data_IF_706744871967
#
_entry.id   IF_706744871967
#
_cell.length_a   1.000
_cell.length_b   1.000
_cell.length_c   1.000
_cell.angle_alpha   90.00
_cell.angle_beta   90.00
_cell.angle_gamma   90.00
#
_symmetry.space_group_name_H-M   'P 1'
#
loop_
_entity.id
_entity.type
_entity.pdbx_description
1 polymer ?
#
# COMPACT_ATOMS: atom_id res chain seq x y z
N UNK A 1 -24.69 -9.50 -1.49
CA UNK A 1 -24.16 -9.13 -0.33
C UNK A 1 -22.91 -8.08 0.16
N UNK A 2 -22.31 -7.19 -1.08
CA UNK A 2 -21.23 -6.15 -0.81
C UNK A 2 -21.67 -5.00 -0.40
N UNK A 3 -22.70 -4.89 -0.44
CA UNK A 3 -23.92 -3.10 -0.44
C UNK A 3 -23.64 -2.90 1.27
N UNK A 4 -23.23 -4.55 2.31
CA UNK A 4 -23.13 -3.80 3.19
C UNK A 4 -21.43 -3.91 4.03
N UNK A 5 -20.75 -4.26 3.00
CA UNK A 5 -19.64 -4.22 3.77
C UNK A 5 -18.93 -2.93 2.85
N UNK A 6 -18.98 -2.04 1.50
CA UNK A 6 -18.54 -1.06 0.98
C UNK A 6 -19.54 -0.22 1.07
N UNK A 7 -18.89 1.54 1.20
CA UNK A 7 -19.61 2.67 1.07
C UNK A 7 -18.91 3.34 -0.34
N UNK A 8 -20.12 3.70 -1.08
CA UNK A 8 -19.60 4.20 -2.15
C UNK A 8 -18.95 5.81 -1.59
N UNK A 9 -17.79 5.85 -1.86
CA UNK A 9 -17.47 7.42 -1.74
C UNK A 9 -17.84 8.26 -2.61
N UNK A 10 -17.63 9.94 -2.58
CA UNK A 10 -18.62 10.67 -3.37
C UNK A 10 -17.71 10.53 -4.51
N UNK A 11 -16.47 10.87 -4.68
CA UNK A 11 -16.18 10.59 -5.78
C UNK A 11 -15.41 8.95 -6.31
N UNK A 12 -15.01 8.23 -7.42
CA UNK A 12 -14.43 7.35 -7.39
C UNK A 12 -12.62 8.01 -8.23
N UNK A 13 -11.79 6.98 -8.08
CA UNK A 13 -10.90 7.18 -9.05
C UNK A 13 -10.65 7.54 -10.23
N UNK A 14 -10.65 8.68 -10.94
CA UNK A 14 -10.83 9.44 -11.75
C UNK A 14 -10.93 8.50 -13.57
N UNK A 15 -9.67 7.33 -13.81
CA UNK A 15 -9.41 6.65 -14.80
C UNK A 15 -10.21 4.95 -13.79
N UNK A 16 -10.47 4.49 -13.15
CA UNK A 16 -11.31 3.56 -12.44
C UNK A 16 -13.38 3.79 -13.42
N UNK A 17 -13.45 2.30 -13.36
CA UNK A 17 -14.99 2.29 -13.25
C UNK A 17 -15.58 1.45 -12.03
N UNK A 18 -16.44 1.78 -11.16
CA UNK A 18 -17.46 0.72 -10.58
C UNK A 18 -17.44 -0.02 -10.59
N UNK A 19 -17.31 -1.41 -10.08
CA UNK A 19 -17.78 -2.49 -9.83
C UNK A 19 -17.49 -2.96 -8.31
N UNK A 20 -18.63 -4.04 -7.55
CA UNK A 20 -18.85 -4.87 -7.17
C UNK A 20 -17.74 -5.98 -7.21
N UNK A 21 -16.39 -6.41 -6.29
CA UNK A 21 -15.89 -7.39 -6.19
C UNK A 21 -16.16 -8.50 -7.22
N UNK A 22 -16.26 -9.15 -8.43
CA UNK A 22 -16.33 -10.53 -8.70
C UNK A 22 -14.88 -10.64 -9.25
N UNK A 23 -14.96 -12.40 -9.62
CA UNK A 23 -14.26 -13.10 -10.09
C UNK A 23 -13.77 -12.73 -11.98
N UNK A 24 -13.35 -11.52 -11.65
CA UNK A 24 -12.83 -10.70 -13.33
C UNK A 24 -11.37 -10.58 -12.77
N UNK A 25 -10.71 -10.72 -13.73
CA UNK A 25 -9.47 -9.99 -13.69
C UNK A 25 -9.28 -9.00 -13.85
N UNK A 26 -8.46 -8.08 -12.85
CA UNK A 26 -8.35 -6.62 -12.74
C UNK A 26 -7.70 -6.31 -11.38
N UNK A 27 -7.15 -4.73 -11.29
CA UNK A 27 -6.94 -4.32 -10.38
C UNK A 27 -7.86 -3.36 -9.76
N UNK A 28 -8.27 -3.75 -8.41
CA UNK A 28 -9.35 -3.30 -7.57
C UNK A 28 -8.33 -2.11 -6.25
N UNK A 29 -9.45 -1.27 -6.16
CA UNK A 29 -8.79 -0.28 -5.62
C UNK A 29 -9.84 -0.62 -4.16
N UNK A 30 -9.76 -0.37 -2.55
CA UNK A 30 -10.56 -0.23 -1.52
C UNK A 30 -9.75 0.38 -0.60
N UNK A 31 -10.35 1.04 0.35
CA UNK A 31 -10.78 2.05 1.10
C UNK A 31 -10.40 2.15 2.51
N UNK A 32 -9.59 2.60 3.62
CA UNK A 32 -10.09 2.05 4.79
C UNK A 32 -9.68 3.48 5.36
N UNK A 33 -10.88 3.56 5.83
CA UNK A 33 -10.88 4.92 6.99
C UNK A 33 -11.28 4.98 8.48
N UNK A 34 -9.39 4.67 8.30
CA UNK A 34 -9.28 4.33 10.04
C UNK A 34 -7.54 4.91 10.41
N UNK A 35 -8.02 5.89 11.57
CA UNK A 35 -6.78 6.65 12.37
C UNK A 35 -6.34 6.55 13.53
N UNK A 36 -7.26 4.93 14.30
CA UNK A 36 -7.79 4.60 15.63
C UNK A 36 -6.27 4.45 16.82
N UNK A 37 -5.13 4.21 15.98
CA UNK A 37 -4.09 4.01 16.97
C UNK A 37 -3.45 4.91 17.47
N UNK A 38 -3.26 6.14 16.31
CA UNK A 38 -2.42 7.07 15.81
C UNK A 38 -1.59 7.58 16.96
N UNK A 39 -0.27 8.54 17.41
CA UNK A 39 -0.06 8.78 18.49
C UNK A 39 0.71 10.10 18.40
N UNK A 40 0.41 10.96 17.34
CA UNK A 40 1.15 12.40 16.95
C UNK A 40 -0.41 12.99 16.32
N UNK A 41 -0.34 13.13 15.05
CA UNK A 41 -1.10 13.90 13.96
C UNK A 41 -1.83 13.07 13.33
N UNK A 42 -3.34 12.86 13.66
CA UNK A 42 -4.65 12.84 13.42
C UNK A 42 -5.15 13.15 11.97
N UNK A 43 -5.65 12.38 10.66
CA UNK A 43 -6.34 12.52 9.65
C UNK A 43 -6.27 11.72 8.50
N UNK A 44 -5.33 10.74 8.75
CA UNK A 44 -5.06 9.44 7.63
C UNK A 44 -5.96 8.75 7.68
N UNK A 45 -7.55 8.82 8.23
CA UNK A 45 -8.63 8.28 8.08
C UNK A 45 -9.33 9.23 6.81
N UNK A 46 -9.04 10.30 6.67
CA UNK A 46 -9.31 10.87 5.35
C UNK A 46 -8.69 10.47 4.17
N UNK A 47 -7.76 10.05 4.02
CA UNK A 47 -6.19 9.72 2.89
C UNK A 47 -7.55 8.72 2.01
N UNK A 48 -8.14 7.70 2.34
CA UNK A 48 -8.94 7.23 0.83
C UNK A 48 -9.25 7.94 0.13
N UNK A 49 -10.18 9.05 0.70
CA UNK A 49 -11.26 10.17 -0.43
C UNK A 49 -9.89 11.18 -0.99
N UNK A 50 -9.24 11.38 -0.28
CA UNK A 50 -8.34 12.33 -0.98
C UNK A 50 -7.40 11.72 -1.91
N UNK A 51 -7.20 10.93 -1.99
CA UNK A 51 -6.38 10.28 -3.17
C UNK A 51 -7.33 10.13 -4.61
N UNK A 52 -8.93 9.70 -4.24
CA UNK A 52 -10.06 10.24 -5.37
C UNK A 52 -10.19 11.36 -5.52
N UNK A 53 -10.77 12.34 -4.79
CA UNK A 53 -10.75 13.92 -4.73
C UNK A 53 -9.68 14.51 -5.85
N UNK A 54 -8.43 14.43 -5.58
CA UNK A 54 -7.31 14.79 -6.43
C UNK A 54 -6.65 14.04 -7.75
N UNK A 55 -7.25 13.44 -8.05
CA UNK A 55 -7.06 12.10 -9.46
C UNK A 55 -7.56 12.77 -10.42
N UNK A 56 -8.63 14.09 -10.25
CA UNK A 56 -9.28 14.19 -11.70
C UNK A 56 -7.90 15.23 -12.13
N UNK A 57 -6.99 15.78 -11.18
CA UNK A 57 -5.83 16.30 -11.83
C UNK A 57 -4.20 16.06 -11.69
N UNK A 58 -4.40 14.72 -12.44
CA UNK A 58 -3.55 14.18 -12.94
C UNK A 58 -3.84 13.59 -14.02
N UNK A 59 -2.47 13.57 -14.82
CA UNK A 59 -2.78 12.85 -16.04
C UNK A 59 -2.44 11.28 -16.00
N UNK A 60 -3.41 10.74 -17.20
CA UNK A 60 -3.50 9.72 -17.00
C UNK A 60 -2.27 8.78 -17.34
N UNK A 61 -1.01 9.32 -18.75
CA UNK A 61 0.10 8.75 -18.97
C UNK A 61 1.32 8.67 -17.81
N UNK A 62 1.89 8.02 -18.02
CA UNK A 62 2.70 7.44 -16.70
C UNK A 62 4.25 7.57 -18.11
N UNK A 63 5.07 8.67 -17.75
CA UNK A 63 6.27 8.95 -18.77
C UNK A 63 7.60 7.92 -18.16
N UNK A 64 7.06 7.94 -16.84
CA UNK A 64 8.51 6.65 -16.72
C UNK A 64 7.90 4.89 -16.41
N UNK A 65 6.96 4.60 -17.06
CA UNK A 65 6.26 3.25 -17.56
C UNK A 65 5.48 2.90 -18.66
N UNK A 66 5.33 4.19 -19.20
CA UNK A 66 5.12 4.10 -20.67
C UNK A 66 3.93 3.33 -20.81
N UNK A 67 2.82 3.73 -19.74
CA UNK A 67 1.59 3.40 -20.04
C UNK A 67 0.23 4.20 -19.34
N UNK A 68 -0.68 4.52 -20.25
CA UNK A 68 -2.08 5.23 -20.16
C UNK A 68 -2.79 4.57 -19.49
N UNK A 69 -3.19 5.16 -18.32
CA UNK A 69 -4.59 4.26 -17.56
C UNK A 69 -5.55 4.42 -18.39
N UNK A 70 -5.87 5.63 -18.94
CA UNK A 70 -7.33 6.04 -19.88
C UNK A 70 -7.35 5.06 -21.35
N UNK A 71 -6.35 5.17 -21.86
CA UNK A 71 -5.89 4.29 -23.23
C UNK A 71 -5.41 3.23 -23.83
N UNK A 72 -5.04 2.36 -22.28
CA UNK A 72 -4.82 0.68 -22.52
C UNK A 72 -5.60 0.21 -22.24
N UNK A 73 -6.66 0.23 -21.83
CA UNK A 73 -7.71 -0.18 -21.33
C UNK A 73 -7.87 -0.82 -19.79
N UNK A 74 -6.67 -0.68 -19.25
CA UNK A 74 -6.58 -1.37 -17.72
C UNK A 74 -8.11 -1.91 -17.06
N UNK A 75 -8.22 -3.05 -16.84
CA UNK A 75 -9.46 -3.17 -16.21
C UNK A 75 -9.05 -2.79 -14.21
N UNK A 76 -9.39 -1.32 -13.82
CA UNK A 76 -9.01 -0.70 -12.94
C UNK A 76 -10.87 -0.56 -12.39
N UNK A 77 -10.90 -0.67 -11.13
CA UNK A 77 -11.99 -0.92 -10.75
C UNK A 77 -11.65 0.07 -8.97
N UNK A 78 -12.46 0.99 -8.70
CA UNK A 78 -12.74 1.20 -7.50
C UNK A 78 -13.80 0.86 -6.82
N UNK A 79 -13.50 -0.23 -5.74
CA UNK A 79 -14.47 -0.59 -4.71
C UNK A 79 -15.47 0.43 -3.74
N UNK A 80 -14.69 1.53 -3.62
CA UNK A 80 -15.08 2.58 -2.57
C UNK A 80 -14.07 2.45 -1.15
N UNK A 81 -14.94 2.87 0.11
CA UNK A 81 -14.09 2.45 1.08
C UNK A 81 -15.35 1.56 1.86
N UNK A 82 -14.50 0.89 2.73
CA UNK A 82 -14.98 -0.67 3.97
C UNK A 82 -15.80 0.30 4.87
N UNK A 83 -16.85 -0.50 5.14
CA UNK A 83 -17.82 -0.31 6.32
C UNK A 83 -17.19 -0.84 7.99
N UNK A 84 -16.99 -0.42 8.46
CA UNK A 84 -16.44 -1.05 9.66
C UNK A 84 -17.81 -0.34 11.20
N UNK A 85 -18.09 -1.08 12.37
CA UNK A 85 -18.65 -0.86 13.30
C UNK A 85 -18.50 -1.22 14.86
N UNK A 86 -18.30 0.06 15.15
CA UNK A 86 -17.64 -0.01 16.66
C UNK A 86 -18.03 0.58 17.75
N UNK A 87 -18.17 0.22 18.85
CA UNK A 87 -18.27 1.83 20.39
C UNK A 87 -17.22 2.26 20.45
N UNK A 88 -16.05 1.36 19.87
CA UNK A 88 -14.58 2.03 20.62
C UNK A 88 -13.84 1.80 19.04
N UNK A 89 -12.66 2.20 19.08
CA UNK A 89 -11.50 1.98 18.36
C UNK A 89 -11.24 0.69 18.26
N UNK A 90 -11.24 -0.53 18.90
CA UNK A 90 -10.52 -1.57 18.81
C UNK A 90 -11.97 -2.52 17.85
N UNK A 91 -12.80 -1.73 18.03
CA UNK A 91 -13.89 -2.95 17.94
C UNK A 91 -14.11 -2.24 15.80
N UNK A 92 -13.68 -1.00 16.19
CA UNK A 92 -13.96 -0.45 14.56
C UNK A 92 -13.28 -1.24 13.84
N UNK A 93 -11.78 -1.64 13.99
CA UNK A 93 -10.39 -1.57 13.59
C UNK A 93 -10.67 -3.49 13.15
N UNK A 94 -11.00 -4.08 14.14
CA UNK A 94 -11.69 -5.48 14.03
C UNK A 94 -12.83 -5.75 13.21
N UNK A 95 -13.56 -4.54 13.04
CA UNK A 95 -15.01 -5.12 12.56
C UNK A 95 -14.84 -4.43 10.57
N UNK A 96 -13.50 -3.35 10.41
CA UNK A 96 -13.15 -3.70 9.31
C UNK A 96 -12.32 -4.84 8.58
N UNK A 97 -11.40 -4.81 9.54
CA UNK A 97 -10.75 -6.32 9.10
C UNK A 97 -11.95 -7.33 8.39
N UNK A 98 -12.86 -7.27 9.30
CA UNK A 98 -13.68 -8.69 8.93
C UNK A 98 -14.54 -8.24 7.53
N UNK A 99 -14.88 -7.10 7.77
CA UNK A 99 -15.17 -6.69 6.15
C UNK A 99 -14.43 -6.77 4.90
N UNK A 100 -13.07 -6.60 5.39
CA UNK A 100 -12.13 -7.11 3.84
C UNK A 100 -12.38 -8.58 3.99
N UNK A 101 -11.78 -8.99 5.08
CA UNK A 101 -11.85 -10.50 5.03
C UNK A 101 -13.38 -11.39 4.32
N UNK A 102 -14.48 -11.00 4.30
CA UNK A 102 -15.53 -11.44 3.85
C UNK A 102 -15.59 -10.89 2.52
N UNK A 103 -15.30 -9.62 2.16
CA UNK A 103 -15.37 -8.86 0.73
C UNK A 103 -14.04 -10.19 0.14
N UNK A 104 -12.90 -10.45 0.41
CA UNK A 104 -11.69 -11.23 0.02
C UNK A 104 -11.92 -12.87 -0.02
N UNK A 105 -12.14 -13.54 1.10
CA UNK A 105 -12.04 -14.83 1.69
C UNK A 105 -12.01 -15.77 -0.19
N UNK A 106 -13.56 -15.48 -0.51
CA UNK A 106 -13.69 -15.97 -1.97
C UNK A 106 -12.81 -15.86 -3.00
N UNK A 107 -11.53 -14.96 -2.63
CA UNK A 107 -11.25 -14.86 -4.45
C UNK A 107 -9.83 -15.60 -4.00
N UNK A 108 -9.89 -16.40 -5.58
CA UNK A 108 -8.42 -16.38 -5.62
C UNK A 108 -7.49 -15.51 -6.58
N UNK A 109 -6.55 -14.98 -5.42
CA UNK A 109 -6.04 -13.58 -6.61
C UNK A 109 -4.94 -14.18 -7.71
N UNK A 110 -4.62 -15.42 -7.10
CA UNK A 110 -3.57 -16.10 -8.64
C UNK A 110 -4.21 -16.42 -9.34
N UNK A 111 -5.43 -16.95 -9.33
CA UNK A 111 -5.90 -17.89 -10.98
C UNK A 111 -6.60 -16.91 -11.09
N UNK A 112 -7.41 -15.91 -10.52
CA UNK A 112 -8.41 -14.98 -11.58
C UNK A 112 -7.77 -13.43 -11.48
N UNK A 113 -6.09 -13.58 -11.83
CA UNK A 113 -5.31 -12.31 -12.59
C UNK A 113 -5.78 -11.15 -11.47
N UNK A 114 -6.23 -11.48 -10.02
CA UNK A 114 -6.96 -10.38 -9.65
C UNK A 114 -5.60 -9.51 -8.72
N UNK A 115 -5.47 -7.97 -8.63
CA UNK A 115 -4.65 -7.72 -7.49
C UNK A 115 -5.47 -6.17 -6.63
N UNK A 116 -5.19 -6.01 -5.88
CA UNK A 116 -5.54 -5.30 -4.46
C UNK A 116 -4.89 -4.53 -4.33
N UNK A 117 -5.34 -2.90 -4.13
CA UNK A 117 -4.82 -2.06 -3.67
C UNK A 117 -5.18 -1.51 -2.92
N UNK A 118 -5.07 -1.75 -1.42
CA UNK A 118 -5.66 -0.95 -0.30
C UNK A 118 -5.04 0.34 -0.24
N UNK A 119 -5.74 1.38 -0.20
CA UNK A 119 -5.80 3.17 0.65
C UNK A 119 -5.91 3.10 1.86
N UNK A 120 -5.22 3.44 2.92
CA UNK A 120 -5.34 3.54 4.31
C UNK A 120 -5.51 4.76 4.73
N UNK A 121 -6.06 5.18 5.73
CA UNK A 121 -5.93 5.18 7.04
C UNK A 121 -4.16 5.33 7.51
N UNK A 122 -4.43 4.94 8.76
CA UNK A 122 -2.95 4.56 9.49
C UNK A 122 -2.66 3.05 9.22
N UNK A 123 -1.14 2.72 9.42
CA UNK A 123 -0.63 1.78 8.93
C UNK A 123 -1.09 0.18 9.64
N UNK A 124 -1.86 0.50 10.55
CA UNK A 124 -2.40 -0.83 11.28
C UNK A 124 -3.15 -1.29 10.18
N UNK A 125 -3.76 -0.99 9.09
CA UNK A 125 -5.20 -1.12 8.44
C UNK A 125 -4.49 -2.10 7.10
N UNK A 126 -3.10 -2.07 7.29
CA UNK A 126 -2.32 -3.52 6.25
C UNK A 126 -1.94 -4.50 6.23
N UNK A 127 -2.24 -5.01 7.62
CA UNK A 127 -2.52 -6.28 8.04
C UNK A 127 -3.26 -7.31 7.26
N UNK A 128 -4.40 -7.41 7.24
CA UNK A 128 -5.58 -7.62 6.57
C UNK A 128 -5.32 -7.62 5.33
N UNK A 129 -4.97 -6.99 4.64
CA UNK A 129 -4.36 -7.80 3.41
C UNK A 129 -3.22 -8.33 3.57
N UNK A 130 -2.40 -8.09 4.00
CA UNK A 130 -0.90 -8.86 4.09
C UNK A 130 -1.39 -9.95 4.41
N UNK A 131 -1.89 -10.58 5.32
CA UNK A 131 -2.94 -11.48 5.48
C UNK A 131 -3.01 -12.38 4.60
N UNK A 132 -3.91 -11.79 3.88
CA UNK A 132 -4.33 -12.64 2.72
C UNK A 132 -3.53 -13.11 1.22
N UNK A 133 -2.80 -12.02 1.27
CA UNK A 133 -1.87 -12.20 0.41
C UNK A 133 -0.49 -13.57 0.78
N UNK A 134 -0.05 -13.57 1.71
CA UNK A 134 0.68 -14.31 2.68
C UNK A 134 0.08 -15.89 1.97
N UNK A 135 -1.27 -15.67 3.30
CA UNK A 135 -2.20 -17.31 2.62
C UNK A 135 -1.82 -17.84 1.72
N UNK A 136 -2.07 -16.59 0.46
CA UNK A 136 -2.09 -17.16 -0.98
C UNK A 136 -0.80 -17.23 -1.61
N UNK A 137 0.33 -16.83 -1.25
CA UNK A 137 1.84 -16.95 -1.78
C UNK A 137 2.65 -17.51 -0.98
N UNK A 138 3.11 -18.59 -0.61
CA UNK A 138 3.67 -19.05 0.74
C UNK A 138 5.37 -18.70 0.23
N UNK A 139 5.79 -18.02 -0.72
CA UNK A 139 6.85 -17.64 -0.88
C UNK A 139 7.13 -15.80 -1.07
N UNK A 140 6.10 -15.46 -0.85
CA UNK A 140 6.12 -13.67 -0.79
C UNK A 140 7.23 -13.34 -0.11
N UNK A 141 7.72 -12.21 -0.71
CA UNK A 141 8.62 -10.76 -0.35
C UNK A 141 7.46 -10.15 -0.05
N UNK A 142 7.91 -9.39 1.22
CA UNK A 142 6.90 -8.02 1.83
C UNK A 142 7.80 -7.15 1.67
N UNK A 143 8.01 -6.05 0.54
CA UNK A 143 8.71 -4.75 0.56
C UNK A 143 8.20 -3.96 1.57
N UNK A 144 9.05 -3.31 2.69
CA UNK A 144 8.22 -2.17 3.76
C UNK A 144 8.96 -1.13 3.22
N UNK A 145 8.30 -0.40 2.36
CA UNK A 145 8.48 1.37 2.54
C UNK A 145 8.20 2.54 3.38
N UNK A 146 8.52 2.78 4.56
CA UNK A 146 8.67 3.47 5.58
C UNK A 146 9.40 4.81 6.34
N UNK A 147 9.43 5.33 7.05
CA UNK A 147 10.45 6.05 8.19
C UNK A 147 10.79 5.02 8.90
N UNK A 148 9.71 4.76 10.07
CA UNK A 148 9.14 4.15 11.13
C UNK A 148 9.75 2.42 11.11
N UNK A 149 9.81 1.57 12.05
CA UNK A 149 10.48 0.06 11.61
C UNK A 149 9.90 -0.99 12.45
N UNK A 150 7.83 -0.13 12.76
CA UNK A 150 6.64 -0.54 13.25
C UNK A 150 7.06 -2.60 13.41
N UNK A 151 8.17 -2.75 14.42
CA UNK A 151 8.75 -4.05 14.89
C UNK A 151 8.11 -4.02 16.19
N UNK A 152 7.26 -3.04 16.80
CA UNK A 152 6.92 -3.17 18.44
C UNK A 152 5.80 -4.05 18.73
N UNK A 153 6.46 -4.83 19.40
CA UNK A 153 5.18 -5.83 20.56
C UNK A 153 3.85 -5.05 21.06
N UNK A 154 3.17 -4.14 20.02
CA UNK A 154 2.06 -3.60 20.46
C UNK A 154 2.97 -1.93 20.74
N UNK A 155 2.30 -0.99 21.08
CA UNK A 155 2.14 0.47 21.29
C UNK A 155 1.17 1.46 21.71
N UNK A 156 1.26 2.01 22.66
CA UNK A 156 0.17 2.69 23.91
C UNK A 156 -1.07 1.62 24.10
N UNK A 157 -0.71 0.42 24.73
CA UNK A 157 -1.78 -0.10 24.86
C UNK A 157 -2.38 -0.94 23.63
N UNK A 158 -1.97 -0.86 22.58
CA UNK A 158 -2.84 -1.29 21.38
C UNK A 158 -1.97 -2.40 20.56
N UNK A 159 -2.47 -3.48 20.68
CA UNK A 159 -1.93 -4.77 20.30
C UNK A 159 -1.56 -4.72 18.67
N UNK A 160 -3.00 -3.96 18.32
CA UNK A 160 -2.80 -3.52 16.56
C UNK A 160 -2.31 -2.11 16.90
N UNK A 161 -1.72 -1.85 16.45
CA UNK A 161 -0.82 -0.74 16.67
C UNK A 161 0.05 -0.28 15.26
N UNK A 162 -0.14 0.94 14.42
CA UNK A 162 0.60 1.21 13.11
C UNK A 162 1.80 0.70 13.37
N UNK A 163 2.34 1.60 14.78
CA UNK A 163 4.17 0.82 15.20
C UNK A 163 3.89 -0.32 15.35
N UNK A 164 3.30 -1.70 15.13
CA UNK A 164 3.49 -2.69 15.28
C UNK A 164 2.80 -3.73 13.51
N UNK A 165 2.68 -3.14 12.78
CA UNK A 165 1.99 -3.48 11.90
C UNK A 165 3.09 -4.74 11.39
N UNK A 166 4.10 -4.51 11.26
CA UNK A 166 5.38 -5.45 10.71
C UNK A 166 5.53 -6.36 11.65
N UNK A 167 5.32 -6.40 13.13
CA UNK A 167 5.79 -7.37 13.49
C UNK A 167 4.49 -8.46 13.42
N UNK A 168 3.38 -7.78 13.34
CA UNK A 168 2.04 -8.36 13.37
C UNK A 168 1.95 -9.51 12.05
N UNK A 169 2.41 -8.30 11.07
CA UNK A 169 2.74 -9.55 9.65
C UNK A 169 3.61 -10.50 9.74
N UNK A 170 5.06 -10.46 10.52
CA UNK A 170 5.45 -11.52 10.84
C UNK A 170 5.19 -12.78 11.25
N UNK A 171 3.94 -12.44 12.45
CA UNK A 171 3.32 -13.85 12.93
C UNK A 171 2.66 -14.53 12.05
N UNK A 172 2.72 -14.18 10.62
CA UNK A 172 1.96 -15.29 9.84
C UNK A 172 3.10 -15.50 8.69
N UNK A 173 4.35 -15.28 8.77
CA UNK A 173 5.01 -15.71 7.80
C UNK A 173 5.62 -17.16 8.08
N UNK A 174 5.02 -17.74 6.58
CA UNK A 174 5.67 -19.10 7.02
C UNK A 174 7.26 -19.40 6.66
N UNK A 175 8.16 -20.37 6.10
CA UNK A 175 9.34 -20.40 5.69
C UNK A 175 9.35 -19.99 4.76
N UNK A 176 9.08 -19.39 3.36
CA UNK A 176 9.54 -18.85 2.34
C UNK A 176 9.31 -17.52 2.51
N UNK A 177 8.62 -16.86 3.54
CA UNK A 177 8.08 -15.56 3.33
C UNK A 177 9.47 -14.50 3.12
N UNK A 178 9.63 -13.78 2.90
CA UNK A 178 11.01 -12.52 3.33
C UNK A 178 10.34 -11.32 3.46
N UNK A 179 11.20 -10.44 4.04
CA UNK A 179 10.94 -9.04 4.51
C UNK A 179 12.07 -8.11 3.69
N UNK A 180 11.72 -7.23 3.19
CA UNK A 180 12.75 -6.19 2.82
C UNK A 180 12.32 -4.85 3.29
N UNK A 181 12.69 -4.40 4.06
CA UNK A 181 12.61 -2.99 4.97
C UNK A 181 13.50 -1.80 3.81
N UNK A 182 13.27 -0.91 3.65
CA UNK A 182 13.88 0.44 3.43
C UNK A 182 13.09 1.40 3.39
N UNK A 183 13.77 2.95 4.20
CA UNK A 183 13.59 4.39 4.10
C UNK A 183 13.81 4.38 6.19
N UNK A 184 13.81 3.09 6.76
CA UNK A 184 13.89 3.47 8.11
C UNK A 184 14.94 3.76 8.58
N UNK A 185 14.57 4.86 9.47
CA UNK A 185 15.13 6.19 9.63
C UNK A 185 14.78 6.22 11.40
N UNK A 186 13.81 5.94 12.01
CA UNK A 186 13.13 5.77 12.87
C UNK A 186 12.21 4.59 13.78
N UNK A 187 12.98 4.02 15.00
CA UNK A 187 13.42 2.99 15.48
C UNK A 187 13.58 3.18 16.75
N UNK A 188 13.05 2.28 17.61
CA UNK A 188 14.03 1.35 18.93
C UNK A 188 15.31 1.10 18.55
N UNK A 189 16.06 1.04 19.46
CA UNK A 189 17.38 0.04 19.38
C UNK A 189 17.30 -1.61 19.38
N UNK A 190 16.36 -1.73 20.15
CA UNK A 190 15.45 -3.46 19.81
C UNK A 190 15.43 -3.42 18.55
N UNK A 191 14.26 -3.14 17.32
CA UNK A 191 13.84 -3.00 16.81
C UNK A 191 15.14 -3.04 15.47
N UNK A 192 16.26 -2.02 15.49
CA UNK A 192 17.33 -2.27 14.88
C UNK A 192 18.30 -3.09 14.91
N UNK A 193 18.38 -3.40 16.04
CA UNK A 193 18.87 -4.96 16.49
C UNK A 193 18.39 -6.39 15.39
N UNK A 194 17.00 -6.42 15.75
CA UNK A 194 16.66 -7.20 14.80
C UNK A 194 16.42 -7.28 13.75
N UNK A 195 16.12 -5.84 12.94
CA UNK A 195 16.35 -6.03 11.42
C UNK A 195 18.04 -6.47 10.92
N UNK A 196 18.96 -6.17 11.79
CA UNK A 196 20.47 -6.27 11.33
C UNK A 196 19.89 -7.86 11.48
N UNK A 197 19.67 -8.26 12.65
CA UNK A 197 20.00 -9.66 12.63
C UNK A 197 18.88 -10.42 12.00
N UNK A 198 18.07 -10.40 11.26
CA UNK A 198 17.25 -10.91 10.41
C UNK A 198 17.35 -10.43 8.85
N UNK A 199 18.86 -9.08 8.78
CA UNK A 199 18.61 -8.94 7.55
C UNK A 199 17.71 -8.60 6.96
N UNK A 200 16.70 -7.91 7.33
CA UNK A 200 15.60 -6.97 6.63
C UNK A 200 15.75 -5.72 6.57
N UNK A 201 16.76 -5.08 7.29
CA UNK A 201 17.04 -3.47 6.61
C UNK A 201 17.95 -3.49 5.43
N UNK A 202 17.67 -2.65 4.44
CA UNK A 202 18.44 -1.66 3.71
C UNK A 202 19.28 -0.52 4.04
N UNK A 203 20.54 -0.56 4.02
CA UNK A 203 21.16 0.16 4.33
C UNK A 203 21.24 1.51 3.48
N UNK A 204 20.77 1.50 2.15
CA UNK A 204 20.81 2.61 1.58
C UNK A 204 19.94 2.68 -0.14
N UNK A 205 19.96 3.58 -0.94
CA UNK A 205 19.08 3.27 -1.93
C UNK A 205 19.81 2.34 -3.00
N UNK A 206 21.22 2.67 -3.20
CA UNK A 206 21.86 1.07 -4.11
C UNK A 206 21.65 -0.71 -3.76
N UNK A 207 21.56 -0.58 -2.32
CA UNK A 207 21.74 -1.67 -1.66
C UNK A 207 20.03 -2.08 -1.75
N UNK A 208 19.29 -1.65 -1.68
CA UNK A 208 17.76 -2.02 -1.39
C UNK A 208 17.04 -2.14 -3.04
N UNK A 209 17.67 -1.26 -3.98
CA UNK A 209 17.40 -1.65 -5.17
C UNK A 209 18.19 -2.55 -6.30
N UNK A 210 19.24 -2.88 -5.42
CA UNK A 210 20.09 -4.38 -5.56
C UNK A 210 19.45 -5.59 -5.53
N UNK A 211 18.83 -5.38 -4.07
CA UNK A 211 17.83 -6.24 -3.66
C UNK A 211 17.10 -6.63 -4.22
N UNK A 212 15.89 -5.64 -4.37
CA UNK A 212 14.34 -5.78 -5.10
C UNK A 212 14.61 -6.47 -6.45
N UNK A 213 15.55 -5.75 -7.40
CA UNK A 213 16.39 -6.57 -8.53
C UNK A 213 16.85 -7.68 -8.56
N UNK A 214 17.45 -8.58 -7.37
CA UNK A 214 17.86 -10.03 -6.92
C UNK A 214 16.78 -10.83 -6.81
N UNK A 215 15.11 -10.24 -6.47
CA UNK A 215 13.93 -11.28 -6.24
C UNK A 215 13.89 -11.97 -7.15
N UNK A 216 13.57 -13.29 -7.75
CA UNK A 216 13.47 -14.19 -8.63
C UNK A 216 12.34 -13.56 -9.17
N UNK A 217 11.91 -13.91 -11.05
CA UNK A 217 11.32 -13.23 -10.94
C UNK A 217 9.84 -13.78 -10.67
N UNK A 218 9.33 -15.21 -10.65
CA UNK A 218 8.25 -16.02 -10.53
C UNK A 218 8.18 -15.68 -8.68
N UNK A 219 8.89 -15.24 -8.12
CA UNK A 219 8.55 -14.64 -6.63
C UNK A 219 7.56 -13.42 -6.21
N UNK A 220 6.57 -13.88 -5.72
CA UNK A 220 5.20 -12.95 -5.59
C UNK A 220 6.14 -11.57 -4.68
N UNK A 221 5.58 -10.19 -5.21
CA UNK A 221 6.26 -8.85 -4.37
C UNK A 221 4.49 -7.96 -4.03
N UNK A 222 4.24 -8.31 -2.52
CA UNK A 222 3.99 -6.94 -1.73
C UNK A 222 4.37 -6.22 -1.34
N UNK A 223 3.88 -4.84 -1.66
CA UNK A 223 4.58 -3.84 -1.26
C UNK A 223 3.55 -3.03 -0.47
N UNK A 224 4.27 -2.98 1.06
CA UNK A 224 3.55 -1.97 1.82
C UNK A 224 3.80 -0.77 2.36
N UNK A 225 3.10 1.06 1.46
CA UNK A 225 4.17 2.18 1.90
C UNK A 225 3.32 2.72 2.17
N UNK A 226 4.25 3.36 3.71
CA UNK A 226 3.74 4.11 4.46
C UNK A 226 4.39 5.22 3.52
N UNK A 227 3.53 6.41 3.50
CA UNK A 227 3.98 8.03 3.15
C UNK A 227 4.75 8.70 3.52
N UNK A 228 5.06 8.50 5.06
CA UNK A 228 6.23 9.07 6.09
C UNK A 228 7.45 8.77 5.37
N UNK A 229 7.37 7.14 4.46
CA UNK A 229 9.17 7.12 3.87
C UNK A 229 9.83 8.09 2.89
N UNK A 230 8.67 9.34 2.76
CA UNK A 230 8.97 10.00 1.33
C UNK A 230 9.78 11.17 2.48
N UNK A 231 10.50 12.00 2.16
CA UNK A 231 10.76 13.42 2.98
C UNK A 231 10.02 13.97 3.31
N UNK A 232 9.69 14.72 4.15
CA UNK A 232 8.23 15.98 4.76
C UNK A 232 8.62 17.01 3.43
N UNK A 233 10.05 17.40 3.13
CA UNK A 233 10.22 18.80 2.10
C UNK A 233 8.97 18.32 1.00
N UNK A 234 9.14 16.78 0.55
CA UNK A 234 8.16 16.31 -0.81
C UNK A 234 6.67 15.79 -0.39
N UNK A 235 6.27 15.47 1.44
CA UNK A 235 5.45 15.16 1.30
C UNK A 235 5.08 15.40 3.04
N UNK A 236 4.78 16.64 3.44
CA UNK A 236 4.51 16.57 4.77
C UNK A 236 3.97 16.48 5.34
N UNK A 237 2.32 16.01 4.42
CA UNK A 237 0.67 15.20 5.21
C UNK A 237 0.84 13.98 5.73
N UNK A 238 1.50 13.70 6.47
CA UNK A 238 1.56 12.83 7.62
C UNK A 238 1.78 12.75 8.64
N UNK A 239 0.86 11.51 9.70
CA UNK A 239 1.41 12.25 10.61
C UNK A 239 2.21 11.90 11.64
N UNK A 240 3.16 11.09 11.12
CA UNK A 240 4.57 11.34 11.78
C UNK A 240 5.80 11.32 11.03
N UNK A 241 5.81 12.57 10.09
CA UNK A 241 7.03 12.92 9.44
C UNK A 241 8.64 12.88 9.84
N UNK A 242 9.30 12.18 9.56
CA UNK A 242 10.64 12.00 10.07
C UNK A 242 11.73 12.40 8.36
N UNK A 243 12.82 13.63 9.13
CA UNK A 243 13.70 13.72 7.76
C UNK A 243 14.53 12.93 7.28
N UNK A 244 15.34 13.31 6.68
CA UNK A 244 16.32 12.72 5.75
C UNK A 244 15.64 11.27 4.78
N UNK A 245 14.78 11.16 4.53
CA UNK A 245 13.39 10.65 3.62
C UNK A 245 13.70 10.42 1.87
N UNK A 246 13.08 9.62 1.08
CA UNK A 246 13.20 9.43 -0.29
C UNK A 246 12.63 10.29 -1.22
N UNK A 247 13.02 10.63 -2.42
CA UNK A 247 12.08 11.09 -3.26
C UNK A 247 11.16 10.05 -4.42
N UNK A 248 10.56 10.49 -4.87
CA UNK A 248 9.71 10.05 -5.71
C UNK A 248 10.33 9.31 -6.57
N UNK A 249 11.63 9.81 -6.98
CA UNK A 249 12.55 9.05 -8.50
C UNK A 249 12.90 7.70 -7.93
N UNK A 250 12.92 7.80 -6.81
CA UNK A 250 13.63 6.34 -5.44
C UNK A 250 12.39 5.50 -5.72
N UNK A 251 11.42 5.92 -5.62
CA UNK A 251 9.85 5.05 -5.83
C UNK A 251 9.48 4.06 -6.92
N UNK A 252 9.72 5.50 -7.97
CA UNK A 252 9.72 4.87 -9.60
C UNK A 252 10.55 3.98 -9.55
N UNK A 253 12.24 4.21 -9.41
CA UNK A 253 13.04 3.09 -9.77
C UNK A 253 13.18 1.41 -9.35
N UNK A 254 12.38 1.26 -8.34
CA UNK A 254 11.93 0.25 -7.45
C UNK A 254 10.88 -0.44 -8.79
N UNK A 255 9.99 0.20 -9.13
CA UNK A 255 8.62 -0.03 -9.73
C UNK A 255 9.33 -0.47 -11.01
N UNK A 256 9.74 0.55 -11.83
CA UNK A 256 10.69 -0.29 -13.03
C UNK A 256 11.46 -1.34 -12.80
N UNK A 257 11.31 -2.02 -12.10
CA UNK A 257 12.07 -3.30 -11.63
C UNK A 257 11.30 -4.50 -11.14
N UNK A 258 9.99 -4.00 -10.54
CA UNK A 258 8.35 -4.49 -10.01
C UNK A 258 7.86 -4.92 -11.58
N UNK A 259 7.45 -3.84 -12.41
CA UNK A 259 7.25 -4.16 -13.63
C UNK A 259 7.20 -5.57 -14.37
N UNK A 260 8.43 -6.10 -14.37
CA UNK A 260 8.81 -6.95 -14.87
C UNK A 260 9.37 -8.40 -14.23
N UNK A 261 8.62 -8.29 -12.98
CA UNK A 261 8.06 -9.25 -11.87
C UNK A 261 6.77 -9.46 -11.60
N UNK A 262 7.12 -10.62 -10.29
CA UNK A 262 5.44 -11.37 -10.04
C UNK A 262 4.80 -10.62 -8.79
N UNK A 263 4.94 -9.20 -9.52
CA UNK A 263 4.26 -8.20 -8.20
C UNK A 263 2.58 -7.90 -8.49
N UNK A 264 2.52 -8.52 -7.19
CA UNK A 264 1.25 -8.92 -6.79
C UNK A 264 -0.17 -8.18 -6.50
N UNK A 265 0.40 -7.24 -5.53
CA UNK A 265 -0.39 -5.83 -5.08
C UNK A 265 0.48 -5.09 -4.16
N UNK A 266 -0.26 -4.06 -3.24
CA UNK A 266 0.14 -3.10 -2.32
C UNK A 266 -0.88 -2.45 -1.85
N UNK A 267 -0.34 -1.71 -1.08
CA UNK A 267 -0.90 -0.56 0.28
C UNK A 267 -0.65 0.89 0.25
N UNK A 268 -0.94 1.72 0.28
CA UNK A 268 -0.42 3.12 0.56
C UNK A 268 -1.47 3.91 1.83
N UNK A 269 -0.58 4.16 2.61
CA UNK A 269 -1.03 4.67 4.09
C UNK A 269 -0.38 5.83 4.18
N UNK A 270 -0.85 5.95 5.56
CA UNK A 270 -0.92 7.73 6.45
C UNK A 270 -0.69 9.06 5.30
N UNK A 271 -1.51 8.94 4.34
CA UNK A 271 -2.19 10.15 3.65
C UNK A 271 -2.92 11.21 4.94
N UNK A 272 -2.65 12.30 5.72
CA UNK A 272 -3.51 12.96 5.98
C UNK A 272 -3.46 14.24 5.60
N UNK A 273 -4.51 14.45 4.90
CA UNK A 273 -4.37 15.19 4.01
C UNK A 273 -4.52 16.93 4.53
N UNK A 274 -5.34 17.06 5.64
CA UNK A 274 -6.09 18.11 6.39
C UNK A 274 -4.48 19.12 7.70
N UNK A 275 -3.25 18.20 7.38
CA UNK A 275 -2.25 18.30 7.26
C UNK A 275 -1.53 19.38 6.60
N UNK A 276 -1.97 19.41 5.56
CA UNK A 276 -1.35 19.88 4.64
C UNK A 276 -2.01 20.28 3.71
N UNK A 277 -2.52 21.54 4.14
CA UNK A 277 -3.98 22.22 2.87
C UNK A 277 -3.32 22.75 1.80
N UNK A 278 -2.70 22.77 1.30
CA UNK A 278 -2.12 23.06 -0.29
C UNK A 278 -2.50 21.82 -1.00
N UNK A 279 -3.00 20.66 -0.54
CA UNK A 279 -3.26 19.15 -1.22
C UNK A 279 -1.98 18.95 -1.74
N UNK A 280 -0.76 19.59 -1.94
CA UNK A 280 0.46 19.33 -2.59
C UNK A 280 0.68 17.31 -2.00
N UNK A 281 0.77 17.14 -0.39
CA UNK A 281 1.02 15.67 -0.50
C UNK A 281 -0.02 14.75 -0.75
N UNK A 282 -1.22 15.07 -0.96
CA UNK A 282 -2.45 14.32 -1.67
C UNK A 282 -2.03 14.03 -3.25
N UNK A 283 -1.62 15.43 -4.03
CA UNK A 283 -1.67 15.16 -5.37
C UNK A 283 -0.46 14.39 -5.50
N UNK A 284 0.85 14.73 -4.40
CA UNK A 284 1.90 13.60 -4.46
C UNK A 284 1.20 12.20 -4.25
N UNK A 285 0.82 11.60 -3.64
CA UNK A 285 0.58 10.37 -2.95
C UNK A 285 -0.31 9.76 -4.09
N UNK A 286 -1.30 10.29 -4.74
CA UNK A 286 -2.17 9.94 -5.87
C UNK A 286 -1.20 9.88 -7.18
N UNK A 287 -0.43 10.57 -7.25
CA UNK A 287 0.60 10.28 -8.32
C UNK A 287 1.29 9.18 -8.09
N UNK A 288 1.80 9.01 -6.72
CA UNK A 288 2.33 7.48 -6.28
C UNK A 288 1.21 6.01 -6.62
N UNK A 289 0.05 6.40 -6.30
CA UNK A 289 -0.75 5.63 -6.58
C UNK A 289 -0.82 5.34 -8.42
N UNK A 290 -0.64 6.02 -9.01
CA UNK A 290 -0.79 5.91 -10.41
C UNK A 290 0.54 5.06 -10.94
N UNK A 291 1.46 5.31 -10.02
CA UNK A 291 2.60 4.99 -10.47
C UNK A 291 2.43 3.22 -10.31
N UNK A 292 1.80 3.01 -9.12
CA UNK A 292 1.92 1.59 -8.72
C UNK A 292 0.85 0.59 -9.50
N UNK A 293 -0.25 1.37 -10.20
CA UNK A 293 -1.31 0.92 -10.73
C UNK A 293 -0.45 0.56 -12.14
N UNK A 294 0.15 1.25 -12.38
CA UNK A 294 0.85 1.36 -13.75
C UNK A 294 1.88 0.05 -13.97
N UNK A 295 2.64 0.29 -12.96
CA UNK A 295 3.38 -1.31 -12.55
C UNK A 295 2.65 -2.51 -12.37
N UNK A 296 1.75 -2.60 -11.51
CA UNK A 296 1.02 -3.68 -11.48
C UNK A 296 0.01 -3.87 -12.80
N UNK A 297 -0.29 -3.29 -13.49
CA UNK A 297 -0.55 -3.13 -15.04
C UNK A 297 0.41 -4.12 -15.90
N UNK A 298 1.20 -3.98 -16.01
CA UNK A 298 2.36 -4.21 -16.62
C UNK A 298 3.16 -5.80 -15.94
N UNK A 299 3.32 -5.43 -15.12
CA UNK A 299 3.56 -6.92 -14.31
C UNK A 299 2.36 -8.46 -15.01
N UNK A 300 1.54 -7.97 -14.39
CA UNK A 300 -0.09 -8.74 -14.72
C UNK A 300 -0.38 -8.66 -16.00
N UNK A 301 0.18 -8.21 -17.24
CA UNK A 301 -0.11 -8.35 -18.52
C UNK A 301 -1.32 -7.54 -19.11
N UNK A 302 -1.85 -6.60 -17.54
CA UNK A 302 -2.87 -5.35 -18.99
C UNK A 302 -2.75 -5.02 -18.95
N UNK A 303 -1.20 -4.31 -19.64
CA UNK A 303 -0.61 -3.31 -20.63
C UNK A 303 0.29 -4.15 -20.98
N UNK A 304 0.63 -3.35 -22.10
CA UNK A 304 2.67 -3.53 -22.36
C UNK A 304 2.95 -2.41 -22.74
N UNK A 305 4.56 -2.31 -22.65
CA UNK A 305 5.63 -1.05 -22.79
C UNK A 305 5.30 -0.79 -24.33
N UNK A 306 4.61 0.42 -24.52
CA UNK A 306 4.54 0.77 -25.80
C UNK A 306 5.92 1.69 -25.94
N UNK A 307 7.04 0.74 -27.40
CA UNK A 307 7.69 1.24 -27.23
C UNK A 307 8.00 2.38 -28.82
N UNK A 308 7.19 2.11 -29.33
CA UNK A 308 6.84 3.16 -30.41
C UNK A 308 6.15 4.41 -30.15
N UNK A 309 6.08 4.86 -28.97
CA UNK A 309 6.22 6.47 -28.55
C UNK A 309 7.19 7.45 -27.95
#
# INVERSE_FOLDING_TARGET
MDKELLKKPEEIYVYSSEKNLVDEPGIYIVGFEFDGTVCFRKGACLGPDAFRYVSEGIEAFSPYLGVDLEEDGIPLFDLGNLVGKGADQSELYLSLNNSFAQLTDHLNLEKNNQHIITLGGEHSISLVAIKKYLKQYPNMVLIHLDAHADLRDGYLGNYYSHASIIRRSLDHFGPGHQLIQYGIRSGTREEYQWMKENKSICNGRQEFLERVKNIPIDVPVYVTLDLDFFDPSFLPGTGTPEAGGEDFHTYVSMLKILKDKKFVGGDIVELAPEIDPTNNSSVFATKVLREMICALSLASGFSEVNNER
#
